data_IF_629936406067
#
_entry.id   IF_629936406067
#
_cell.length_a   1.000
_cell.length_b   1.000
_cell.length_c   1.000
_cell.angle_alpha   90.00
_cell.angle_beta   90.00
_cell.angle_gamma   90.00
#
_symmetry.space_group_name_H-M   'P 1'
#
loop_
_entity.id
_entity.type
_entity.pdbx_description
1 polymer ?
2 polymer ?
3 non-polymer ?
4 water ?
#
# COMPACT_ATOMS: atom_id res chain seq x y z
N UNK A 1 3.83 22.48 19.83
CA UNK A 1 3.09 21.53 18.95
C UNK A 1 3.12 20.18 19.59
N UNK A 2 1.96 19.57 19.75
CA UNK A 2 1.90 18.30 20.40
C UNK A 2 2.56 17.18 19.66
N UNK A 3 3.57 16.61 20.26
CA UNK A 3 4.29 15.51 19.64
C UNK A 3 3.85 14.24 20.35
N UNK A 4 3.48 13.23 19.57
CA UNK A 4 3.01 11.97 20.12
C UNK A 4 4.10 11.00 19.81
N UNK A 5 4.57 10.27 20.79
CA UNK A 5 5.63 9.38 20.45
C UNK A 5 5.28 7.96 20.80
N UNK A 6 5.14 7.16 19.75
CA UNK A 6 4.81 5.76 19.87
C UNK A 6 5.99 4.84 19.76
N UNK A 7 5.83 3.69 20.41
CA UNK A 7 6.83 2.66 20.42
C UNK A 7 6.05 1.45 20.82
N UNK A 8 6.31 0.31 20.19
CA UNK A 8 7.33 0.17 19.15
C UNK A 8 6.78 0.60 17.81
N UNK A 9 7.65 0.73 16.80
CA UNK A 9 7.23 1.09 15.46
C UNK A 9 6.85 -0.19 14.69
N UNK A 10 7.31 -1.32 15.18
CA UNK A 10 7.02 -2.63 14.59
C UNK A 10 6.64 -3.53 15.74
N UNK A 11 5.54 -4.26 15.58
CA UNK A 11 5.10 -5.13 16.65
C UNK A 11 4.64 -6.47 16.13
N UNK A 12 5.50 -7.49 16.22
CA UNK A 12 5.24 -8.86 15.78
C UNK A 12 4.77 -9.74 16.92
N UNK A 13 3.59 -10.36 16.77
CA UNK A 13 3.10 -11.25 17.81
C UNK A 13 2.42 -12.49 17.23
N UNK A 14 2.46 -13.59 17.96
CA UNK A 14 1.82 -14.81 17.51
C UNK A 14 0.34 -14.70 17.76
N UNK A 15 -0.47 -15.37 16.96
CA UNK A 15 -1.90 -15.33 17.14
C UNK A 15 -2.24 -15.79 18.55
N UNK A 16 -3.20 -15.12 19.19
CA UNK A 16 -3.60 -15.50 20.55
C UNK A 16 -2.78 -14.88 21.65
N UNK A 17 -1.77 -14.12 21.28
CA UNK A 17 -0.90 -13.44 22.24
C UNK A 17 -1.43 -12.04 22.53
N UNK A 18 -0.69 -11.34 23.38
CA UNK A 18 -1.04 -9.99 23.76
C UNK A 18 -0.04 -9.03 23.14
N UNK A 19 -0.53 -7.89 22.67
CA UNK A 19 0.29 -6.84 22.11
C UNK A 19 0.07 -5.64 23.06
N UNK A 20 1.00 -4.69 23.06
CA UNK A 20 0.87 -3.52 23.92
C UNK A 20 1.59 -2.42 23.19
N UNK A 21 0.91 -1.31 22.98
CA UNK A 21 1.48 -0.18 22.26
C UNK A 21 1.52 0.99 23.23
N UNK A 22 2.61 1.76 23.23
CA UNK A 22 2.80 2.92 24.13
C UNK A 22 2.81 4.24 23.35
N UNK A 23 2.08 5.22 23.84
CA UNK A 23 2.01 6.52 23.20
C UNK A 23 2.24 7.57 24.25
N UNK A 24 3.19 8.45 23.99
CA UNK A 24 3.54 9.49 24.95
C UNK A 24 3.48 10.88 24.37
N UNK A 25 2.60 11.72 24.90
CA UNK A 25 2.50 13.09 24.39
C UNK A 25 3.59 13.96 25.04
N UNK A 26 3.80 15.15 24.49
CA UNK A 26 4.82 16.06 25.00
C UNK A 26 4.32 17.11 25.98
N UNK A 27 2.99 17.18 26.15
CA UNK A 27 2.33 18.15 27.04
C UNK A 27 1.15 17.37 27.58
N UNK A 28 0.44 17.95 28.56
CA UNK A 28 -0.75 17.33 29.13
C UNK A 28 -1.84 17.40 28.04
N UNK A 29 -2.64 16.35 27.96
CA UNK A 29 -3.69 16.28 26.96
C UNK A 29 -5.07 16.68 27.47
N UNK A 30 -5.14 17.15 28.72
CA UNK A 30 -6.40 17.58 29.35
C UNK A 30 -6.90 18.89 28.79
N UNK A 31 -8.11 18.82 28.26
CA UNK A 31 -8.79 19.92 27.63
C UNK A 31 -9.34 20.90 28.70
N UNK A 32 -9.71 22.12 28.30
CA UNK A 32 -10.32 23.14 29.19
C UNK A 32 -11.57 22.60 29.87
N UNK A 33 -12.22 21.68 29.18
CA UNK A 33 -13.44 21.10 29.69
C UNK A 33 -13.20 19.93 30.59
N UNK A 34 -11.94 19.60 30.84
CA UNK A 34 -11.64 18.50 31.73
C UNK A 34 -11.48 17.12 31.14
N UNK A 35 -11.94 16.93 29.92
CA UNK A 35 -11.77 15.62 29.34
C UNK A 35 -10.43 15.56 28.60
N UNK A 36 -9.89 14.36 28.45
CA UNK A 36 -8.63 14.14 27.75
C UNK A 36 -8.93 13.52 26.38
N UNK A 37 -8.74 14.28 25.32
CA UNK A 37 -9.00 13.79 23.99
C UNK A 37 -7.86 13.05 23.28
N UNK A 38 -7.52 11.86 23.77
CA UNK A 38 -6.52 10.99 23.19
C UNK A 38 -7.24 9.81 22.52
N UNK A 39 -7.11 9.66 21.19
CA UNK A 39 -7.79 8.60 20.45
C UNK A 39 -6.83 7.59 19.80
N UNK A 40 -7.36 6.44 19.41
CA UNK A 40 -6.58 5.42 18.72
C UNK A 40 -7.31 5.06 17.44
N UNK A 41 -6.56 5.00 16.33
CA UNK A 41 -7.06 4.66 15.01
C UNK A 41 -6.37 3.42 14.49
N UNK A 42 -7.00 2.75 13.52
CA UNK A 42 -6.44 1.55 12.89
C UNK A 42 -6.59 1.76 11.41
N UNK A 43 -5.55 1.43 10.64
CA UNK A 43 -5.65 1.53 9.21
C UNK A 43 -5.36 0.16 8.66
N UNK A 44 -6.41 -0.59 8.36
CA UNK A 44 -6.25 -1.93 7.80
C UNK A 44 -5.61 -1.61 6.50
N UNK A 45 -4.75 -2.49 6.02
CA UNK A 45 -4.04 -2.30 4.76
C UNK A 45 -5.03 -2.13 3.62
N UNK A 46 -4.83 -1.09 2.81
CA UNK A 46 -5.69 -0.82 1.68
C UNK A 46 -6.88 0.07 1.96
N UNK A 47 -7.06 0.50 3.23
CA UNK A 47 -8.19 1.36 3.64
C UNK A 47 -7.86 2.71 4.27
N UNK A 48 -8.91 3.42 4.69
CA UNK A 48 -8.74 4.71 5.36
C UNK A 48 -8.62 4.35 6.83
N UNK A 49 -8.09 5.27 7.66
CA UNK A 49 -7.99 4.91 9.07
C UNK A 49 -9.37 4.80 9.66
N UNK A 50 -9.46 4.15 10.80
CA UNK A 50 -10.73 4.03 11.47
C UNK A 50 -10.64 4.18 12.98
N UNK A 51 -11.50 5.04 13.54
CA UNK A 51 -11.54 5.27 14.98
C UNK A 51 -11.75 3.95 15.68
N UNK A 52 -10.85 3.64 16.58
CA UNK A 52 -10.88 2.40 17.31
C UNK A 52 -11.33 2.66 18.73
N UNK A 53 -10.63 3.60 19.38
CA UNK A 53 -10.86 3.94 20.77
C UNK A 53 -10.84 5.44 20.95
N UNK A 54 -11.83 5.98 21.65
CA UNK A 54 -11.89 7.42 21.88
C UNK A 54 -11.81 7.73 23.36
N UNK A 55 -11.33 8.92 23.68
CA UNK A 55 -11.14 9.36 25.06
C UNK A 55 -10.42 8.33 25.91
N UNK A 56 -9.23 7.94 25.45
CA UNK A 56 -8.39 6.99 26.16
C UNK A 56 -8.85 5.52 26.25
N UNK A 57 -10.08 5.30 26.69
CA UNK A 57 -10.52 3.92 26.85
C UNK A 57 -11.85 3.48 26.27
N UNK A 58 -12.55 4.40 25.64
CA UNK A 58 -13.85 4.10 25.09
C UNK A 58 -13.83 3.44 23.72
N UNK A 59 -14.38 2.24 23.63
CA UNK A 59 -14.45 1.49 22.37
C UNK A 59 -15.49 2.03 21.41
N UNK A 60 -15.08 2.35 20.19
CA UNK A 60 -16.00 2.86 19.24
C UNK A 60 -16.88 1.69 18.81
N UNK A 61 -17.79 1.95 17.88
CA UNK A 61 -18.73 0.94 17.36
C UNK A 61 -18.03 -0.13 16.53
N UNK A 62 -18.29 -1.40 16.84
CA UNK A 62 -17.69 -2.49 16.07
C UNK A 62 -16.32 -2.96 16.52
N UNK A 63 -15.87 -2.42 17.64
CA UNK A 63 -14.58 -2.75 18.20
C UNK A 63 -14.83 -3.76 19.31
N UNK A 64 -14.29 -4.98 19.15
CA UNK A 64 -14.39 -6.10 20.09
C UNK A 64 -13.73 -5.75 21.38
N UNK A 65 -14.14 -6.37 22.48
CA UNK A 65 -13.56 -6.03 23.79
C UNK A 65 -12.13 -6.49 24.03
N UNK A 66 -11.48 -6.99 22.99
CA UNK A 66 -10.10 -7.42 23.11
C UNK A 66 -9.24 -6.19 23.23
N UNK A 67 -9.65 -5.16 22.52
CA UNK A 67 -8.95 -3.92 22.52
C UNK A 67 -9.29 -3.13 23.72
N UNK A 68 -8.30 -2.52 24.35
CA UNK A 68 -8.56 -1.72 25.54
C UNK A 68 -7.50 -0.65 25.73
N UNK A 69 -7.93 0.52 26.17
CA UNK A 69 -7.01 1.60 26.39
C UNK A 69 -6.95 2.04 27.84
N UNK A 70 -5.80 2.57 28.22
CA UNK A 70 -5.56 3.08 29.57
C UNK A 70 -4.57 4.19 29.37
N UNK A 71 -4.31 4.94 30.43
CA UNK A 71 -3.36 6.03 30.33
C UNK A 71 -3.79 7.19 31.18
N UNK A 72 -2.84 8.09 31.41
CA UNK A 72 -3.02 9.29 32.23
C UNK A 72 -1.83 10.19 31.97
N UNK A 73 -2.01 11.47 32.23
CA UNK A 73 -0.92 12.42 32.04
C UNK A 73 -0.23 12.42 30.69
N UNK A 74 0.92 11.75 30.64
CA UNK A 74 1.71 11.68 29.41
C UNK A 74 2.13 10.27 29.05
N UNK A 75 1.37 9.30 29.55
CA UNK A 75 1.65 7.90 29.26
C UNK A 75 0.32 7.21 28.96
N UNK A 76 0.15 6.81 27.70
CA UNK A 76 -1.07 6.12 27.25
C UNK A 76 -0.76 4.80 26.53
N UNK A 77 -1.51 3.75 26.82
CA UNK A 77 -1.24 2.49 26.17
C UNK A 77 -2.48 1.84 25.56
N UNK A 78 -2.25 0.92 24.64
CA UNK A 78 -3.30 0.18 23.95
C UNK A 78 -2.87 -1.26 24.12
N UNK A 79 -3.80 -2.07 24.59
CA UNK A 79 -3.57 -3.47 24.85
C UNK A 79 -4.51 -4.30 23.99
N UNK A 80 -3.98 -5.31 23.31
CA UNK A 80 -4.83 -6.19 22.51
C UNK A 80 -4.61 -7.51 23.21
N UNK A 81 -5.60 -7.95 23.96
CA UNK A 81 -5.48 -9.18 24.73
C UNK A 81 -5.26 -10.51 24.00
N UNK A 82 -5.85 -10.66 22.82
CA UNK A 82 -5.72 -11.92 22.09
C UNK A 82 -5.72 -11.56 20.63
N UNK A 83 -4.54 -11.47 20.03
CA UNK A 83 -4.49 -11.07 18.63
C UNK A 83 -4.91 -12.15 17.64
N UNK A 84 -5.21 -11.69 16.43
CA UNK A 84 -5.61 -12.54 15.34
C UNK A 84 -5.40 -11.79 14.06
N UNK A 85 -5.39 -12.52 12.94
CA UNK A 85 -5.13 -11.96 11.59
C UNK A 85 -5.92 -10.75 11.15
N UNK A 86 -7.13 -10.58 11.67
CA UNK A 86 -7.92 -9.42 11.28
C UNK A 86 -7.41 -8.14 11.93
N UNK A 87 -6.58 -8.30 12.97
CA UNK A 87 -6.00 -7.15 13.71
C UNK A 87 -4.82 -6.57 12.95
N UNK A 88 -4.46 -7.22 11.86
CA UNK A 88 -3.33 -6.84 11.02
C UNK A 88 -3.49 -5.42 10.49
N UNK A 89 -2.47 -4.58 10.65
CA UNK A 89 -2.61 -3.23 10.13
C UNK A 89 -1.73 -2.23 10.88
N UNK A 90 -2.01 -0.95 10.73
CA UNK A 90 -1.22 0.07 11.42
C UNK A 90 -2.08 0.81 12.44
N UNK A 91 -1.55 0.95 13.67
CA UNK A 91 -2.21 1.62 14.79
C UNK A 91 -1.63 3.00 15.03
N UNK A 92 -2.49 3.99 15.22
CA UNK A 92 -2.06 5.35 15.44
C UNK A 92 -2.70 5.94 16.70
N UNK A 93 -1.91 6.67 17.49
CA UNK A 93 -2.46 7.35 18.65
C UNK A 93 -2.58 8.78 18.19
N UNK A 94 -3.45 9.54 18.80
CA UNK A 94 -3.64 10.91 18.36
C UNK A 94 -4.23 11.77 19.47
N UNK A 95 -4.05 13.09 19.34
CA UNK A 95 -4.59 14.02 20.31
C UNK A 95 -5.53 14.99 19.60
N UNK A 96 -6.71 15.18 20.19
CA UNK A 96 -7.65 16.11 19.61
C UNK A 96 -7.87 17.28 20.56
N UNK A 97 -6.97 17.44 21.53
CA UNK A 97 -7.04 18.52 22.51
C UNK A 97 -6.45 19.85 22.06
N UNK A 98 -5.22 19.84 21.53
CA UNK A 98 -4.54 21.08 21.11
C UNK A 98 -4.49 21.15 19.63
N UNK A 99 -4.67 22.34 19.08
CA UNK A 99 -4.60 22.54 17.63
C UNK A 99 -3.14 22.79 17.38
N UNK A 100 -2.53 22.12 16.39
CA UNK A 100 -3.00 21.13 15.41
C UNK A 100 -3.16 19.77 16.03
N UNK A 101 -4.11 18.98 15.56
CA UNK A 101 -4.26 17.65 16.14
C UNK A 101 -3.13 16.92 15.49
N UNK A 102 -2.46 16.06 16.26
CA UNK A 102 -1.34 15.35 15.75
C UNK A 102 -1.50 13.86 15.96
N UNK A 103 -0.78 13.06 15.19
CA UNK A 103 -0.85 11.63 15.29
C UNK A 103 0.52 11.08 15.62
N UNK A 104 0.58 9.83 16.02
CA UNK A 104 1.86 9.21 16.27
C UNK A 104 2.41 8.68 14.95
N UNK A 105 3.51 7.94 15.01
CA UNK A 105 4.08 7.40 13.78
C UNK A 105 3.33 6.16 13.34
N UNK A 106 2.88 5.41 14.31
CA UNK A 106 2.16 4.21 14.02
C UNK A 106 2.96 3.04 14.49
N UNK A 107 2.29 1.92 14.57
CA UNK A 107 2.91 0.70 14.96
C UNK A 107 2.28 -0.31 14.01
N UNK A 108 3.10 -0.88 13.14
CA UNK A 108 2.58 -1.86 12.22
C UNK A 108 2.62 -3.12 13.01
N UNK A 109 1.58 -3.92 12.90
CA UNK A 109 1.49 -5.20 13.61
C UNK A 109 1.69 -6.30 12.59
N UNK A 110 2.50 -7.30 12.91
CA UNK A 110 2.70 -8.41 11.99
C UNK A 110 2.50 -9.65 12.79
N UNK A 111 1.90 -10.67 12.17
CA UNK A 111 1.66 -11.94 12.89
C UNK A 111 2.86 -12.86 12.79
N UNK A 112 3.36 -13.29 13.94
CA UNK A 112 4.51 -14.16 14.00
C UNK A 112 4.16 -15.61 13.71
N UNK A 113 4.20 -16.03 12.44
CA UNK A 113 3.94 -17.45 12.11
C UNK A 113 5.28 -18.21 12.07
N UNK A 114 5.25 -19.50 11.74
CA UNK A 114 6.49 -20.24 11.67
C UNK A 114 7.18 -19.89 10.38
N UNK A 115 8.47 -20.19 10.33
CA UNK A 115 9.27 -19.91 9.16
C UNK A 115 8.79 -20.76 8.00
N UNK A 116 8.97 -20.22 6.80
CA UNK A 116 8.58 -20.91 5.58
C UNK A 116 9.57 -20.50 4.50
N UNK A 117 10.09 -21.50 3.76
CA UNK A 117 11.04 -21.28 2.67
C UNK A 117 10.30 -20.78 1.43
N UNK A 118 10.97 -20.00 0.58
CA UNK A 118 10.33 -19.49 -0.63
C UNK A 118 10.14 -20.48 -1.74
N UNK A 119 9.11 -20.23 -2.54
CA UNK A 119 8.86 -21.01 -3.71
C UNK A 119 9.35 -20.05 -4.80
N UNK A 120 10.58 -20.28 -5.21
CA UNK A 120 11.24 -19.46 -6.21
C UNK A 120 10.88 -19.95 -7.60
N UNK A 121 10.60 -19.04 -8.53
CA UNK A 121 10.29 -19.42 -9.89
C UNK A 121 10.82 -18.34 -10.82
N UNK A 122 11.50 -18.74 -11.89
CA UNK A 122 12.12 -17.80 -12.82
C UNK A 122 11.53 -17.81 -14.23
N UNK A 123 11.43 -16.63 -14.85
CA UNK A 123 10.86 -16.44 -16.19
C UNK A 123 11.77 -15.68 -17.14
N UNK A 124 11.95 -16.18 -18.38
CA UNK A 124 12.79 -15.51 -19.37
C UNK A 124 11.97 -14.40 -19.99
N UNK A 125 12.60 -13.42 -20.63
CA UNK A 125 11.80 -12.35 -21.24
C UNK A 125 10.85 -13.00 -22.26
N UNK A 126 9.84 -12.27 -22.68
CA UNK A 126 8.87 -12.78 -23.63
C UNK A 126 9.17 -12.26 -25.04
N UNK A 127 8.81 -13.06 -26.04
CA UNK A 127 9.00 -12.69 -27.45
C UNK A 127 8.51 -11.28 -27.72
N UNK A 128 7.36 -10.90 -27.15
CA UNK A 128 6.83 -9.56 -27.37
C UNK A 128 7.73 -8.51 -26.81
N UNK A 129 8.28 -8.78 -25.63
CA UNK A 129 9.16 -7.79 -25.04
C UNK A 129 10.48 -7.74 -25.80
N UNK A 130 11.06 -8.90 -26.05
CA UNK A 130 12.31 -9.02 -26.79
C UNK A 130 12.20 -8.21 -28.09
N UNK A 131 10.98 -8.06 -28.58
CA UNK A 131 10.68 -7.33 -29.82
C UNK A 131 10.87 -5.82 -29.66
N UNK A 132 10.54 -5.31 -28.49
CA UNK A 132 10.67 -3.89 -28.19
C UNK A 132 12.09 -3.48 -27.74
N UNK A 133 13.09 -4.35 -27.97
CA UNK A 133 14.45 -4.00 -27.60
C UNK A 133 14.80 -4.10 -26.13
N UNK A 134 13.86 -4.63 -25.33
CA UNK A 134 14.08 -4.76 -23.92
C UNK A 134 14.04 -6.22 -23.55
N UNK A 135 14.37 -6.53 -22.31
CA UNK A 135 14.35 -7.88 -21.87
C UNK A 135 14.38 -7.90 -20.36
N UNK A 136 13.29 -8.31 -19.71
CA UNK A 136 13.30 -8.36 -18.27
C UNK A 136 13.23 -9.81 -17.89
N UNK A 137 13.97 -10.18 -16.86
CA UNK A 137 13.98 -11.54 -16.36
C UNK A 137 13.36 -11.43 -14.94
N UNK A 138 12.26 -12.13 -14.68
CA UNK A 138 11.67 -12.00 -13.36
C UNK A 138 11.74 -13.27 -12.59
N UNK A 139 11.76 -13.13 -11.28
CA UNK A 139 11.87 -14.23 -10.37
C UNK A 139 10.87 -13.97 -9.24
N UNK A 140 9.96 -14.90 -8.97
CA UNK A 140 9.01 -14.71 -7.88
C UNK A 140 9.47 -15.55 -6.71
N UNK A 141 9.53 -14.97 -5.52
CA UNK A 141 9.89 -15.73 -4.31
C UNK A 141 8.58 -15.58 -3.55
N UNK A 142 7.73 -16.59 -3.69
CA UNK A 142 6.41 -16.58 -3.10
C UNK A 142 6.31 -17.30 -1.78
N UNK A 143 5.38 -16.84 -0.95
CA UNK A 143 5.05 -17.43 0.34
C UNK A 143 6.12 -17.80 1.34
N UNK A 144 6.86 -16.83 1.85
CA UNK A 144 7.92 -17.12 2.83
C UNK A 144 7.79 -16.34 4.14
N UNK A 145 8.53 -16.76 5.16
CA UNK A 145 8.48 -16.08 6.41
C UNK A 145 9.73 -16.49 7.15
N UNK A 146 10.46 -15.53 7.76
CA UNK A 146 10.25 -14.07 7.83
C UNK A 146 10.42 -13.33 6.53
N UNK A 147 10.23 -12.03 6.61
CA UNK A 147 10.31 -11.14 5.47
C UNK A 147 11.72 -10.90 4.91
N UNK A 148 12.70 -11.04 5.80
CA UNK A 148 14.12 -10.83 5.47
C UNK A 148 14.63 -11.79 4.42
N UNK A 149 15.06 -11.26 3.28
CA UNK A 149 15.57 -12.13 2.25
C UNK A 149 16.48 -11.36 1.33
N UNK A 150 17.57 -12.00 0.90
CA UNK A 150 18.49 -11.41 -0.05
C UNK A 150 18.48 -12.21 -1.34
N UNK A 151 18.31 -11.52 -2.46
CA UNK A 151 18.26 -12.19 -3.73
C UNK A 151 19.37 -11.63 -4.63
N UNK A 152 20.24 -12.52 -5.11
CA UNK A 152 21.30 -12.10 -6.03
C UNK A 152 21.02 -12.60 -7.43
N UNK A 153 21.36 -11.78 -8.43
CA UNK A 153 21.18 -12.11 -9.83
C UNK A 153 22.56 -12.40 -10.39
N UNK A 154 22.68 -13.41 -11.26
CA UNK A 154 23.96 -13.79 -11.86
C UNK A 154 23.88 -14.18 -13.33
N UNK A 155 24.38 -13.30 -14.19
CA UNK A 155 24.43 -13.49 -15.62
C UNK A 155 25.76 -14.16 -15.97
N UNK A 156 25.67 -15.40 -16.42
CA UNK A 156 26.81 -16.24 -16.80
C UNK A 156 27.62 -16.62 -15.62
N UNK A 157 26.98 -16.55 -14.48
CA UNK A 157 27.59 -16.90 -13.21
C UNK A 157 28.55 -15.84 -12.75
N UNK A 158 28.95 -15.00 -13.68
CA UNK A 158 29.91 -13.98 -13.37
C UNK A 158 29.10 -12.85 -12.90
N UNK A 159 28.92 -11.89 -13.80
CA UNK A 159 28.18 -10.66 -13.53
C UNK A 159 27.12 -10.95 -12.48
N UNK A 160 27.30 -10.30 -11.34
CA UNK A 160 26.35 -10.38 -10.25
C UNK A 160 25.57 -9.12 -10.71
N UNK A 161 24.63 -8.57 -9.95
CA UNK A 161 23.92 -7.41 -10.49
C UNK A 161 23.65 -6.02 -9.84
N UNK A 162 22.95 -5.19 -10.62
CA UNK A 162 22.61 -3.86 -10.22
C UNK A 162 21.33 -3.22 -10.86
N UNK A 163 20.92 -3.59 -12.09
CA UNK A 163 19.67 -3.04 -12.68
C UNK A 163 18.38 -3.84 -12.28
N UNK A 164 18.35 -4.26 -11.01
CA UNK A 164 17.34 -5.07 -10.35
C UNK A 164 16.26 -4.28 -9.57
N UNK A 165 15.02 -4.78 -9.55
CA UNK A 165 13.96 -4.13 -8.78
C UNK A 165 13.38 -5.17 -7.85
N UNK A 166 13.25 -4.85 -6.57
CA UNK A 166 12.65 -5.78 -5.64
C UNK A 166 11.38 -5.18 -5.10
N UNK A 167 10.30 -5.96 -5.05
CA UNK A 167 8.98 -5.50 -4.57
C UNK A 167 8.42 -6.58 -3.64
N UNK A 168 8.10 -6.20 -2.41
CA UNK A 168 7.56 -7.13 -1.43
C UNK A 168 6.08 -6.84 -1.31
N UNK A 169 5.30 -7.86 -0.93
CA UNK A 169 3.89 -7.65 -0.73
C UNK A 169 3.80 -7.48 0.79
N UNK A 170 2.62 -7.19 1.30
CA UNK A 170 2.45 -7.06 2.73
C UNK A 170 2.11 -8.42 3.20
N UNK A 171 2.07 -8.61 4.51
CA UNK A 171 1.74 -9.92 5.05
C UNK A 171 0.43 -10.31 4.48
N UNK A 172 0.32 -11.58 4.13
CA UNK A 172 -0.89 -12.07 3.55
C UNK A 172 -1.73 -12.63 4.68
N UNK A 173 -2.82 -11.95 5.01
CA UNK A 173 -3.73 -12.36 6.11
C UNK A 173 -4.21 -13.81 6.22
N UNK A 174 -4.34 -14.50 5.09
CA UNK A 174 -4.78 -15.90 5.12
C UNK A 174 -3.68 -16.75 5.73
N UNK A 175 -2.44 -16.62 5.25
CA UNK A 175 -1.32 -17.43 5.74
C UNK A 175 -0.18 -16.71 6.41
N UNK A 176 -0.31 -15.39 6.51
CA UNK A 176 0.68 -14.49 7.12
C UNK A 176 2.14 -14.57 6.59
N UNK A 177 2.30 -14.94 5.32
CA UNK A 177 3.64 -15.01 4.72
C UNK A 177 3.79 -13.76 3.82
N UNK A 178 4.95 -13.61 3.19
CA UNK A 178 5.20 -12.49 2.28
C UNK A 178 5.61 -13.09 0.96
N UNK A 179 5.71 -12.27 -0.07
CA UNK A 179 6.15 -12.68 -1.39
C UNK A 179 6.83 -11.46 -2.02
N UNK A 180 7.82 -11.66 -2.89
CA UNK A 180 8.49 -10.56 -3.57
C UNK A 180 8.84 -10.98 -4.99
N UNK A 181 9.02 -9.97 -5.83
CA UNK A 181 9.39 -10.16 -7.21
C UNK A 181 10.69 -9.38 -7.40
N UNK A 182 11.67 -10.03 -8.00
CA UNK A 182 12.93 -9.40 -8.29
C UNK A 182 12.96 -9.38 -9.81
N UNK A 183 13.19 -8.21 -10.39
CA UNK A 183 13.23 -8.09 -11.83
C UNK A 183 14.56 -7.50 -12.33
N UNK A 184 15.27 -8.28 -13.14
CA UNK A 184 16.53 -7.84 -13.74
C UNK A 184 16.26 -7.33 -15.13
N UNK A 185 16.40 -6.04 -15.32
CA UNK A 185 16.15 -5.42 -16.60
C UNK A 185 17.43 -5.22 -17.43
N UNK A 186 17.43 -5.73 -18.66
CA UNK A 186 18.57 -5.63 -19.60
C UNK A 186 18.04 -5.15 -20.94
N UNK A 187 18.92 -5.04 -21.92
CA UNK A 187 18.53 -4.66 -23.27
C UNK A 187 18.48 -5.96 -24.07
N UNK A 188 17.81 -5.95 -25.21
CA UNK A 188 17.75 -7.15 -26.02
C UNK A 188 19.20 -7.56 -26.28
N UNK A 189 20.00 -6.60 -26.72
CA UNK A 189 21.41 -6.83 -27.03
C UNK A 189 22.12 -7.45 -25.88
N UNK A 190 22.13 -6.79 -24.74
CA UNK A 190 22.83 -7.34 -23.60
C UNK A 190 22.36 -8.76 -23.25
N UNK A 191 21.05 -8.96 -23.28
CA UNK A 191 20.45 -10.27 -22.99
C UNK A 191 20.92 -11.34 -23.95
N UNK A 192 20.86 -11.01 -25.24
CA UNK A 192 21.22 -11.94 -26.29
C UNK A 192 22.65 -12.45 -26.26
N UNK A 193 23.56 -11.72 -25.60
CA UNK A 193 24.95 -12.10 -25.51
C UNK A 193 25.28 -12.99 -24.33
N UNK A 194 24.28 -13.43 -23.57
CA UNK A 194 24.53 -14.30 -22.41
C UNK A 194 23.65 -15.56 -22.41
N UNK A 195 24.07 -16.62 -21.72
CA UNK A 195 23.32 -17.87 -21.71
C UNK A 195 22.57 -18.24 -20.43
N UNK A 196 23.27 -18.26 -19.30
CA UNK A 196 22.67 -18.56 -18.01
C UNK A 196 22.23 -17.31 -17.30
N UNK A 197 21.09 -17.41 -16.63
CA UNK A 197 20.52 -16.32 -15.87
C UNK A 197 20.06 -16.99 -14.61
N UNK A 198 20.66 -16.62 -13.48
CA UNK A 198 20.35 -17.23 -12.22
C UNK A 198 19.73 -16.25 -11.25
N UNK A 199 18.97 -16.81 -10.33
CA UNK A 199 18.26 -16.09 -9.30
C UNK A 199 18.63 -16.85 -8.05
N UNK A 200 19.28 -16.17 -7.13
CA UNK A 200 19.71 -16.85 -5.93
C UNK A 200 19.18 -16.12 -4.70
N UNK A 201 18.45 -16.80 -3.82
CA UNK A 201 17.93 -16.13 -2.66
C UNK A 201 18.38 -16.81 -1.42
N UNK A 202 18.82 -16.02 -0.45
CA UNK A 202 19.26 -16.54 0.84
C UNK A 202 18.19 -16.16 1.88
N UNK A 203 17.71 -17.17 2.61
CA UNK A 203 16.67 -16.98 3.61
C UNK A 203 17.11 -17.84 4.76
N UNK A 204 16.85 -17.40 5.98
CA UNK A 204 17.25 -18.13 7.18
C UNK A 204 16.78 -19.57 7.28
N UNK A 205 15.80 -19.94 6.47
CA UNK A 205 15.27 -21.29 6.51
C UNK A 205 16.20 -22.26 5.82
N UNK A 206 17.34 -21.79 5.36
CA UNK A 206 18.26 -22.67 4.67
C UNK A 206 19.73 -22.29 4.82
N UNK A 207 20.57 -23.32 4.85
CA UNK A 207 22.00 -23.17 4.96
C UNK A 207 22.52 -22.65 3.63
N UNK A 208 21.96 -23.22 2.56
CA UNK A 208 22.37 -22.90 1.21
C UNK A 208 21.30 -22.09 0.49
N UNK A 209 21.73 -21.26 -0.48
CA UNK A 209 20.83 -20.42 -1.27
C UNK A 209 19.79 -21.22 -2.03
N UNK A 210 18.65 -20.62 -2.33
CA UNK A 210 17.66 -21.31 -3.13
C UNK A 210 18.02 -20.78 -4.49
N UNK A 211 18.52 -21.65 -5.36
CA UNK A 211 18.93 -21.23 -6.70
C UNK A 211 17.92 -21.64 -7.78
N UNK A 212 17.75 -20.78 -8.77
CA UNK A 212 16.82 -21.04 -9.85
C UNK A 212 17.39 -20.41 -11.09
N UNK A 213 17.71 -21.20 -12.09
CA UNK A 213 18.27 -20.66 -13.33
C UNK A 213 17.60 -21.18 -14.57
N UNK A 214 17.91 -20.56 -15.69
CA UNK A 214 17.41 -20.98 -16.99
C UNK A 214 18.50 -20.70 -18.03
N UNK A 215 18.75 -21.66 -18.92
CA UNK A 215 19.75 -21.46 -19.98
C UNK A 215 19.01 -21.25 -21.28
N UNK A 216 19.42 -20.25 -22.04
CA UNK A 216 18.79 -19.95 -23.32
C UNK A 216 18.90 -21.02 -24.41
N UNK A 217 19.84 -21.95 -24.26
CA UNK A 217 20.06 -23.04 -25.22
C UNK A 217 19.61 -24.42 -24.70
N UNK A 218 18.85 -24.46 -23.61
CA UNK A 218 18.43 -25.74 -23.03
C UNK A 218 17.68 -26.68 -23.95
N UNK A 219 16.59 -26.19 -24.54
CA UNK A 219 15.78 -26.99 -25.42
C UNK A 219 14.77 -26.16 -26.19
N UNK B 1 -26.00 5.53 9.43
CA UNK B 1 -25.27 5.40 8.14
C UNK B 1 -24.66 6.72 7.65
N UNK B 2 -23.52 7.06 8.23
CA UNK B 2 -22.76 8.27 7.87
C UNK B 2 -21.72 7.88 6.77
N UNK B 3 -21.51 8.76 5.80
CA UNK B 3 -20.58 8.44 4.73
C UNK B 3 -20.01 9.70 4.10
N UNK B 4 -18.71 9.70 3.80
CA UNK B 4 -18.13 10.86 3.14
C UNK B 4 -17.58 10.33 1.86
N UNK B 5 -17.93 10.98 0.77
CA UNK B 5 -17.49 10.53 -0.51
C UNK B 5 -16.59 11.56 -1.12
N UNK B 6 -15.43 11.14 -1.64
CA UNK B 6 -14.50 12.10 -2.21
C UNK B 6 -14.37 11.95 -3.71
N UNK B 7 -13.83 12.96 -4.38
CA UNK B 7 -13.65 12.89 -5.82
C UNK B 7 -12.53 11.88 -6.17
N UNK B 8 -12.32 11.65 -7.46
CA UNK B 8 -11.31 10.68 -7.86
C UNK B 8 -9.90 11.20 -8.05
N UNK B 9 -8.98 10.27 -8.24
CA UNK B 9 -7.55 10.53 -8.44
C UNK B 9 -7.26 11.67 -9.41
N UNK B 10 -6.23 12.45 -9.10
CA UNK B 10 -5.79 13.59 -9.91
C UNK B 10 -4.31 13.55 -10.30
N UNK B 11 -3.98 14.06 -11.47
CA UNK B 11 -2.59 14.14 -11.94
C UNK B 11 -2.52 15.57 -12.41
N UNK B 12 -1.73 16.39 -11.71
CA UNK B 12 -1.62 17.82 -12.00
C UNK B 12 -0.19 18.24 -12.23
N UNK B 13 0.00 19.22 -13.07
CA UNK B 13 1.32 19.70 -13.39
C UNK B 13 1.72 20.65 -12.28
N UNK B 14 3.03 20.70 -11.99
CA UNK B 14 3.59 21.57 -10.98
C UNK B 14 3.16 23.01 -11.26
N UNK B 15 2.71 23.71 -10.22
CA UNK B 15 2.25 25.08 -10.41
C UNK B 15 0.76 25.18 -10.71
N UNK B 16 0.07 24.06 -10.76
CA UNK B 16 -1.36 24.13 -11.01
C UNK B 16 -2.06 24.08 -9.65
N UNK B 17 -3.38 24.14 -9.68
CA UNK B 17 -4.15 24.04 -8.46
C UNK B 17 -5.18 22.93 -8.70
N UNK B 18 -5.58 22.26 -7.63
CA UNK B 18 -6.57 21.20 -7.67
C UNK B 18 -7.58 21.49 -6.58
N UNK B 19 -8.81 21.04 -6.81
CA UNK B 19 -9.90 21.14 -5.86
C UNK B 19 -10.52 19.72 -5.67
N UNK B 20 -10.54 19.25 -4.44
CA UNK B 20 -11.06 17.93 -4.09
C UNK B 20 -12.38 18.12 -3.33
N UNK B 21 -13.35 17.25 -3.58
CA UNK B 21 -14.67 17.30 -2.94
C UNK B 21 -14.80 16.20 -1.90
N UNK B 22 -15.73 16.42 -0.96
CA UNK B 22 -16.04 15.47 0.12
C UNK B 22 -17.52 15.61 0.40
N UNK B 23 -18.31 14.81 -0.29
CA UNK B 23 -19.75 14.81 -0.14
C UNK B 23 -20.13 14.01 1.08
N UNK B 24 -20.70 14.70 2.06
CA UNK B 24 -21.12 14.06 3.30
C UNK B 24 -22.61 13.73 3.28
N UNK B 25 -22.98 12.56 3.80
CA UNK B 25 -24.38 12.18 3.86
C UNK B 25 -24.59 11.42 5.15
N UNK B 26 -25.83 11.42 5.63
CA UNK B 26 -26.15 10.62 6.80
C UNK B 26 -26.13 11.27 8.16
N UNK B 27 -25.88 12.56 8.17
CA UNK B 27 -25.84 13.32 9.41
C UNK B 27 -26.10 14.76 8.98
N UNK B 28 -26.27 15.63 9.96
CA UNK B 28 -26.53 17.00 9.62
C UNK B 28 -25.20 17.71 9.39
N UNK B 29 -24.85 17.82 8.12
CA UNK B 29 -23.62 18.40 7.62
C UNK B 29 -23.01 19.61 8.37
N UNK B 30 -23.81 20.64 8.61
CA UNK B 30 -23.33 21.87 9.25
C UNK B 30 -23.11 21.94 10.75
N UNK B 31 -23.26 20.85 11.46
CA UNK B 31 -23.10 20.89 12.89
C UNK B 31 -21.79 20.23 13.27
N UNK B 32 -21.14 19.62 12.28
CA UNK B 32 -19.87 18.91 12.51
C UNK B 32 -18.76 19.49 11.66
N UNK B 33 -17.53 19.36 12.18
CA UNK B 33 -16.36 19.87 11.47
C UNK B 33 -15.95 18.89 10.41
N UNK B 34 -15.44 19.40 9.29
CA UNK B 34 -14.89 18.52 8.24
C UNK B 34 -13.35 18.69 8.37
N UNK B 35 -12.65 17.62 8.72
CA UNK B 35 -11.19 17.65 8.91
C UNK B 35 -10.54 17.21 7.65
N UNK B 36 -9.36 17.75 7.35
CA UNK B 36 -8.60 17.34 6.17
C UNK B 36 -7.20 16.85 6.59
N UNK B 37 -6.89 15.59 6.33
CA UNK B 37 -5.61 14.98 6.69
C UNK B 37 -4.78 14.62 5.46
N UNK B 38 -3.47 14.58 5.60
CA UNK B 38 -2.66 14.26 4.45
C UNK B 38 -1.78 13.09 4.76
N UNK B 39 -1.81 12.09 3.90
CA UNK B 39 -0.97 10.94 4.08
C UNK B 39 0.00 10.86 2.91
N UNK B 40 1.27 10.82 3.23
CA UNK B 40 2.31 10.72 2.24
C UNK B 40 3.14 9.59 2.80
N UNK B 41 3.40 8.56 2.00
CA UNK B 41 4.19 7.43 2.47
C UNK B 41 5.48 7.90 3.15
N UNK B 42 5.64 7.55 4.42
CA UNK B 42 6.81 7.97 5.14
C UNK B 42 6.56 9.04 6.17
N UNK B 43 5.66 9.98 5.88
CA UNK B 43 5.33 11.06 6.84
C UNK B 43 4.06 10.77 7.68
N UNK B 44 3.57 9.54 7.69
CA UNK B 44 2.37 9.21 8.45
C UNK B 44 1.11 9.99 8.07
N UNK B 45 0.43 10.57 9.07
CA UNK B 45 -0.78 11.37 8.83
C UNK B 45 -0.52 12.79 9.33
N UNK B 46 -0.83 13.77 8.52
CA UNK B 46 -0.57 15.16 8.91
C UNK B 46 -1.83 15.98 8.78
N UNK B 47 -2.32 16.49 9.89
CA UNK B 47 -3.51 17.33 9.90
C UNK B 47 -3.31 18.62 9.15
N UNK B 48 -4.12 18.87 8.14
CA UNK B 48 -4.03 20.09 7.36
C UNK B 48 -4.88 21.23 7.90
N UNK B 49 -6.14 20.95 8.26
CA UNK B 49 -7.01 22.02 8.75
C UNK B 49 -8.44 21.56 8.94
N UNK B 50 -9.36 22.49 9.17
CA UNK B 50 -10.76 22.13 9.38
C UNK B 50 -11.70 23.28 9.16
N UNK B 51 -12.90 22.97 8.66
CA UNK B 51 -13.91 23.99 8.40
C UNK B 51 -15.21 23.57 9.07
N UNK B 52 -16.02 24.55 9.50
CA UNK B 52 -17.32 24.26 10.10
C UNK B 52 -18.32 24.84 9.13
N UNK B 53 -18.99 23.96 8.38
CA UNK B 53 -20.01 24.31 7.39
C UNK B 53 -21.16 24.89 8.22
N UNK B 54 -21.59 26.09 7.90
CA UNK B 54 -22.62 26.68 8.73
C UNK B 54 -22.07 28.07 8.93
N UNK B 55 -21.00 28.19 9.72
CA UNK B 55 -20.39 29.49 9.90
C UNK B 55 -19.31 29.70 8.87
N UNK B 56 -18.79 28.62 8.30
CA UNK B 56 -17.71 28.76 7.32
C UNK B 56 -16.44 29.14 8.05
N UNK B 57 -16.36 28.78 9.33
CA UNK B 57 -15.19 29.06 10.16
C UNK B 57 -14.13 27.98 9.96
N UNK B 58 -12.90 28.40 9.66
CA UNK B 58 -11.77 27.50 9.40
C UNK B 58 -10.58 27.63 10.37
N UNK B 59 -9.83 26.54 10.56
CA UNK B 59 -8.61 26.48 11.38
C UNK B 59 -7.52 25.88 10.47
N UNK B 60 -6.43 26.60 10.19
CA UNK B 60 -5.38 26.04 9.35
C UNK B 60 -4.06 25.77 10.07
N UNK B 61 -3.41 24.62 9.80
CA UNK B 61 -2.10 24.37 10.40
C UNK B 61 -1.21 25.40 9.73
N UNK B 62 -0.39 26.12 10.49
CA UNK B 62 0.45 27.19 9.91
C UNK B 62 1.15 26.90 8.57
N UNK B 63 1.85 25.78 8.49
CA UNK B 63 2.54 25.44 7.26
C UNK B 63 1.62 25.44 6.05
N UNK B 64 0.33 25.24 6.27
CA UNK B 64 -0.58 25.20 5.14
C UNK B 64 -1.30 26.50 4.87
N UNK B 65 -0.97 27.54 5.62
CA UNK B 65 -1.64 28.81 5.41
C UNK B 65 -1.21 29.39 4.09
N UNK B 66 -2.18 29.62 3.22
CA UNK B 66 -1.88 30.16 1.92
C UNK B 66 -1.89 29.07 0.86
N UNK B 67 -1.65 27.82 1.29
CA UNK B 67 -1.61 26.65 0.41
C UNK B 67 -2.95 25.92 0.23
N UNK B 68 -3.60 25.59 1.35
CA UNK B 68 -4.87 24.89 1.37
C UNK B 68 -6.01 25.89 1.57
N UNK B 69 -7.15 25.66 0.93
CA UNK B 69 -8.30 26.54 1.07
C UNK B 69 -9.60 25.74 1.21
N UNK B 70 -10.18 25.78 2.40
CA UNK B 70 -11.41 25.06 2.68
C UNK B 70 -12.59 25.91 2.30
N UNK B 71 -13.66 25.22 1.92
CA UNK B 71 -14.87 25.84 1.48
C UNK B 71 -15.94 24.75 1.68
N UNK B 72 -17.20 25.16 1.79
CA UNK B 72 -18.27 24.21 2.00
C UNK B 72 -19.56 24.79 1.45
N UNK B 73 -20.36 23.91 0.88
CA UNK B 73 -21.64 24.24 0.30
C UNK B 73 -22.64 23.43 1.09
N UNK B 74 -23.39 24.10 1.94
CA UNK B 74 -24.36 23.41 2.78
C UNK B 74 -25.58 22.94 1.98
N UNK B 75 -25.85 23.60 0.86
CA UNK B 75 -26.95 23.22 -0.03
C UNK B 75 -26.68 21.81 -0.54
N UNK B 76 -25.45 21.58 -0.99
CA UNK B 76 -25.04 20.29 -1.53
C UNK B 76 -24.43 19.32 -0.54
N UNK B 77 -24.19 19.76 0.69
CA UNK B 77 -23.56 18.90 1.69
C UNK B 77 -22.16 18.48 1.20
N UNK B 78 -21.50 19.41 0.53
CA UNK B 78 -20.17 19.17 -0.01
C UNK B 78 -19.06 20.09 0.56
N UNK B 79 -17.96 19.48 0.99
CA UNK B 79 -16.81 20.23 1.49
C UNK B 79 -15.73 20.19 0.38
N UNK B 80 -14.99 21.29 0.23
CA UNK B 80 -13.96 21.43 -0.78
C UNK B 80 -12.62 21.89 -0.20
N UNK B 81 -11.53 21.44 -0.82
CA UNK B 81 -10.19 21.84 -0.44
C UNK B 81 -9.40 22.07 -1.71
N UNK B 82 -8.91 23.30 -1.87
CA UNK B 82 -8.12 23.66 -3.00
C UNK B 82 -6.68 23.60 -2.52
N UNK B 83 -5.75 23.24 -3.41
CA UNK B 83 -4.32 23.17 -3.10
C UNK B 83 -3.66 23.98 -4.17
N UNK B 84 -3.10 25.12 -3.80
CA UNK B 84 -2.47 25.96 -4.78
C UNK B 84 -1.02 25.66 -5.06
N UNK B 85 -0.52 26.17 -6.19
CA UNK B 85 0.85 26.00 -6.62
C UNK B 85 1.39 24.67 -6.22
N UNK B 86 0.88 23.63 -6.88
CA UNK B 86 1.30 22.27 -6.55
C UNK B 86 2.82 22.08 -6.67
N UNK B 87 3.33 21.25 -5.77
CA UNK B 87 4.73 20.90 -5.63
C UNK B 87 4.73 19.40 -5.41
N UNK B 88 5.88 18.75 -5.62
CA UNK B 88 6.05 17.31 -5.45
C UNK B 88 5.72 16.94 -4.05
N UNK B 89 6.03 17.84 -3.14
CA UNK B 89 5.73 17.58 -1.75
C UNK B 89 4.20 17.45 -1.58
N UNK B 90 3.44 17.94 -2.56
CA UNK B 90 1.98 17.83 -2.51
C UNK B 90 1.39 16.50 -2.95
N UNK B 91 2.22 15.64 -3.53
CA UNK B 91 1.75 14.33 -3.95
C UNK B 91 1.53 13.47 -2.72
N UNK B 92 0.28 13.12 -2.46
CA UNK B 92 -0.10 12.28 -1.31
C UNK B 92 -1.56 11.90 -1.44
N UNK B 93 -2.04 11.19 -0.44
CA UNK B 93 -3.44 10.79 -0.38
C UNK B 93 -4.09 11.72 0.65
N UNK B 94 -5.12 12.44 0.25
CA UNK B 94 -5.82 13.38 1.11
C UNK B 94 -7.14 12.82 1.57
N UNK B 95 -7.40 12.92 2.86
CA UNK B 95 -8.63 12.43 3.48
C UNK B 95 -9.46 13.58 4.02
N UNK B 96 -10.78 13.35 4.12
CA UNK B 96 -11.70 14.28 4.77
C UNK B 96 -12.28 13.35 5.79
N UNK B 97 -12.55 13.87 6.97
CA UNK B 97 -13.09 13.06 8.02
C UNK B 97 -14.09 13.96 8.67
N UNK B 98 -14.96 13.38 9.48
CA UNK B 98 -15.97 14.18 10.16
C UNK B 98 -15.38 14.51 11.52
N UNK B 99 -15.74 15.65 12.10
CA UNK B 99 -15.19 15.98 13.39
C UNK B 99 -15.98 16.78 14.38
N UNK B 100 -15.78 16.42 15.65
CA UNK B 100 -16.34 17.11 16.80
C UNK B 100 -15.21 17.09 17.82
N UNK B 101 -14.92 15.96 18.44
CA UNK B 101 -13.82 15.88 19.37
C UNK B 101 -12.95 14.68 18.99
N UNK B 102 -13.34 14.04 17.90
CA UNK B 102 -12.70 12.87 17.31
C UNK B 102 -12.90 13.01 15.82
N UNK B 103 -12.20 12.19 15.06
CA UNK B 103 -12.36 12.12 13.61
C UNK B 103 -12.93 10.71 13.52
N UNK B 104 -14.25 10.61 13.67
CA UNK B 104 -14.94 9.33 13.71
C UNK B 104 -15.33 8.66 12.41
N UNK B 105 -15.43 9.42 11.33
CA UNK B 105 -15.79 8.80 10.06
C UNK B 105 -14.92 9.46 9.03
N UNK B 106 -14.17 8.66 8.28
CA UNK B 106 -13.27 9.17 7.25
C UNK B 106 -13.72 8.87 5.83
N UNK B 107 -13.33 9.73 4.91
CA UNK B 107 -13.63 9.53 3.51
C UNK B 107 -12.71 8.44 2.97
N UNK B 108 -12.84 8.11 1.70
CA UNK B 108 -12.03 7.04 1.13
C UNK B 108 -10.62 7.38 0.73
N UNK B 109 -10.36 8.66 0.49
CA UNK B 109 -9.03 9.07 0.09
C UNK B 109 -9.01 9.54 -1.34
N UNK B 110 -8.27 10.60 -1.59
CA UNK B 110 -8.13 11.17 -2.93
C UNK B 110 -6.64 11.34 -3.19
N UNK B 111 -6.12 10.61 -4.18
CA UNK B 111 -4.72 10.71 -4.56
C UNK B 111 -4.51 11.84 -5.51
N UNK B 112 -3.52 12.65 -5.20
CA UNK B 112 -3.16 13.78 -6.04
C UNK B 112 -1.71 13.47 -6.39
N UNK B 113 -1.42 13.51 -7.67
CA UNK B 113 -0.07 13.23 -8.13
C UNK B 113 0.38 14.47 -8.84
N UNK B 114 1.43 15.12 -8.35
CA UNK B 114 1.86 16.29 -9.07
C UNK B 114 3.15 15.92 -9.80
N UNK B 115 3.07 15.95 -11.13
CA UNK B 115 4.15 15.59 -12.04
C UNK B 115 3.97 16.28 -13.35
N UNK B 116 5.07 16.36 -14.08
CA UNK B 116 5.11 16.98 -15.40
C UNK B 116 5.07 15.85 -16.42
N UNK B 117 5.20 14.62 -15.92
CA UNK B 117 5.15 13.40 -16.73
C UNK B 117 3.81 13.17 -17.41
N UNK B 118 3.84 12.91 -18.71
CA UNK B 118 2.62 12.64 -19.43
C UNK B 118 2.03 11.29 -19.02
N UNK B 119 0.76 11.09 -19.35
CA UNK B 119 0.04 9.88 -19.04
C UNK B 119 0.47 8.79 -20.02
N UNK B 120 0.73 7.58 -19.54
CA UNK B 120 1.18 6.48 -20.39
C UNK B 120 0.52 5.14 -20.03
N UNK B 121 0.00 4.44 -21.04
CA UNK B 121 -0.66 3.15 -20.89
C UNK B 121 0.41 2.10 -20.65
N UNK B 122 0.07 0.97 -20.05
CA UNK B 122 1.13 0.00 -19.83
C UNK B 122 1.34 -1.00 -20.97
N UNK B 123 2.52 -1.65 -20.93
CA UNK B 123 2.93 -2.69 -21.87
C UNK B 123 2.82 -3.92 -20.98
N UNK B 124 1.94 -4.85 -21.33
CA UNK B 124 1.75 -6.07 -20.54
C UNK B 124 2.48 -7.20 -21.22
N UNK B 125 3.24 -8.00 -20.49
CA UNK B 125 3.98 -9.11 -21.10
C UNK B 125 3.71 -10.38 -20.35
N UNK B 126 3.37 -11.45 -21.08
CA UNK B 126 3.09 -12.72 -20.42
C UNK B 126 4.37 -13.31 -19.92
N UNK B 127 4.30 -14.02 -18.82
CA UNK B 127 5.46 -14.65 -18.27
C UNK B 127 5.09 -16.10 -18.07
N UNK B 128 5.73 -16.98 -18.85
CA UNK B 128 5.50 -18.41 -18.78
C UNK B 128 6.87 -19.05 -18.52
N UNK B 129 6.90 -20.24 -17.90
CA UNK B 129 8.20 -20.87 -17.63
C UNK B 129 8.94 -21.26 -18.90
N UNK B 130 10.27 -21.29 -18.83
CA UNK B 130 11.04 -21.63 -20.01
C UNK B 130 11.30 -23.11 -20.17
N UNK B 131 11.92 -23.49 -21.28
CA UNK B 131 12.23 -24.89 -21.53
C UNK B 131 13.18 -25.41 -20.44
N UNK B 132 12.92 -26.62 -19.95
CA UNK B 132 13.75 -27.23 -18.93
C UNK B 132 13.51 -26.68 -17.53
N UNK B 133 12.32 -26.08 -17.33
CA UNK B 133 11.93 -25.47 -16.05
C UNK B 133 10.90 -26.32 -15.25
N UNK B 134 9.62 -25.99 -15.47
CA UNK B 134 8.44 -26.59 -14.77
C UNK B 134 8.07 -28.08 -14.76
N UNK B 135 7.62 -28.46 -13.56
CA UNK B 135 7.18 -29.78 -13.22
C UNK B 135 6.56 -29.49 -11.86
N UNK B 136 5.70 -30.38 -11.38
CA UNK B 136 5.12 -30.16 -10.07
C UNK B 136 3.61 -30.21 -10.12
N UNK B 137 2.99 -30.21 -8.95
CA UNK B 137 1.55 -30.26 -8.85
C UNK B 137 0.96 -28.94 -9.37
N UNK B 138 1.76 -27.88 -9.30
CA UNK B 138 1.31 -26.56 -9.77
C UNK B 138 2.36 -25.79 -10.55
N UNK B 139 1.87 -24.85 -11.36
CA UNK B 139 2.66 -24.02 -12.24
C UNK B 139 2.33 -22.59 -11.90
N UNK B 140 3.34 -21.74 -11.74
CA UNK B 140 3.14 -20.31 -11.45
C UNK B 140 3.31 -19.55 -12.76
N UNK B 141 2.43 -18.62 -13.05
CA UNK B 141 2.52 -17.83 -14.28
C UNK B 141 2.46 -16.37 -13.85
N UNK B 142 2.64 -15.44 -14.78
CA UNK B 142 2.56 -14.06 -14.38
C UNK B 142 2.45 -13.08 -15.52
N UNK B 143 2.25 -11.81 -15.21
CA UNK B 143 2.16 -10.76 -16.21
C UNK B 143 2.99 -9.58 -15.72
N UNK B 144 3.76 -8.99 -16.62
CA UNK B 144 4.63 -7.87 -16.33
C UNK B 144 4.02 -6.61 -16.89
N UNK B 145 3.48 -5.79 -16.01
CA UNK B 145 2.86 -4.54 -16.42
C UNK B 145 3.95 -3.50 -16.36
N UNK B 146 4.37 -2.99 -17.49
CA UNK B 146 5.49 -2.06 -17.44
C UNK B 146 5.36 -0.76 -18.23
N UNK B 147 6.02 0.27 -17.72
CA UNK B 147 6.02 1.57 -18.38
C UNK B 147 4.76 2.42 -18.36
N UNK B 148 3.98 2.43 -17.29
CA UNK B 148 2.76 3.25 -17.28
C UNK B 148 2.86 4.45 -16.35
N UNK B 149 1.88 5.34 -16.45
CA UNK B 149 1.83 6.54 -15.61
C UNK B 149 0.54 7.28 -15.85
N UNK B 150 -0.12 7.80 -14.80
CA UNK B 150 0.24 7.77 -13.40
C UNK B 150 -0.11 6.46 -12.77
N UNK B 151 0.00 6.42 -11.44
CA UNK B 151 -0.26 5.26 -10.62
C UNK B 151 -1.68 4.71 -10.68
N UNK B 152 -1.76 3.44 -10.31
CA UNK B 152 -2.96 2.63 -10.28
C UNK B 152 -3.40 1.93 -11.56
N UNK B 153 -3.06 0.64 -11.56
CA UNK B 153 -3.34 -0.29 -12.61
C UNK B 153 -3.95 -1.46 -11.83
N UNK B 154 -4.99 -2.08 -12.41
CA UNK B 154 -5.67 -3.23 -11.81
C UNK B 154 -5.44 -4.40 -12.75
N UNK B 155 -4.95 -5.49 -12.20
CA UNK B 155 -4.66 -6.65 -13.01
C UNK B 155 -5.49 -7.82 -12.49
N UNK B 156 -6.33 -8.37 -13.37
CA UNK B 156 -7.18 -9.51 -13.03
C UNK B 156 -6.81 -10.76 -13.84
N UNK B 157 -6.96 -11.92 -13.21
CA UNK B 157 -6.69 -13.19 -13.83
C UNK B 157 -7.99 -13.96 -14.07
N UNK B 158 -8.20 -14.37 -15.31
CA UNK B 158 -9.38 -15.14 -15.65
C UNK B 158 -8.83 -16.53 -16.03
N UNK B 159 -8.61 -17.36 -15.02
CA UNK B 159 -8.09 -18.71 -15.25
C UNK B 159 -9.24 -19.64 -15.55
N UNK B 160 -8.91 -20.84 -16.03
CA UNK B 160 -9.95 -21.82 -16.34
C UNK B 160 -10.90 -22.03 -15.17
N UNK B 161 -10.35 -22.54 -14.06
CA UNK B 161 -11.17 -22.76 -12.86
C UNK B 161 -10.35 -22.73 -11.56
N UNK B 162 -9.70 -23.87 -11.25
CA UNK B 162 -8.87 -24.02 -10.07
C UNK B 162 -7.72 -23.05 -10.27
N UNK B 163 -7.36 -22.31 -9.22
CA UNK B 163 -6.29 -21.30 -9.33
C UNK B 163 -6.08 -20.44 -8.06
N UNK B 164 -6.42 -19.16 -8.18
CA UNK B 164 -6.21 -18.16 -7.15
C UNK B 164 -4.70 -18.16 -6.88
N UNK B 165 -4.29 -18.21 -5.62
CA UNK B 165 -2.88 -18.17 -5.29
C UNK B 165 -2.29 -16.99 -6.09
N UNK B 166 -3.07 -15.92 -6.19
CA UNK B 166 -2.70 -14.71 -6.90
C UNK B 166 -1.92 -13.83 -5.97
N UNK B 167 -0.92 -13.15 -6.51
CA UNK B 167 -0.10 -12.22 -5.77
C UNK B 167 0.05 -11.00 -6.67
N UNK B 168 -0.07 -9.81 -6.10
CA UNK B 168 0.12 -8.57 -6.86
C UNK B 168 1.24 -7.81 -6.12
N UNK B 169 2.23 -7.40 -6.88
CA UNK B 169 3.40 -6.71 -6.33
C UNK B 169 3.28 -5.24 -6.56
N UNK B 170 3.56 -4.45 -5.50
CA UNK B 170 3.52 -2.99 -5.45
C UNK B 170 4.34 -2.49 -6.57
N UNK B 171 3.87 -1.40 -7.14
CA UNK B 171 4.53 -0.78 -8.25
C UNK B 171 5.75 -0.02 -7.75
N UNK B 172 6.74 0.09 -8.62
CA UNK B 172 7.93 0.82 -8.32
C UNK B 172 8.17 1.77 -9.46
N UNK B 173 9.01 2.78 -9.21
CA UNK B 173 9.34 3.77 -10.21
C UNK B 173 10.66 3.38 -10.86
N UNK B 174 10.64 3.32 -12.18
CA UNK B 174 11.83 2.94 -12.91
C UNK B 174 11.89 3.93 -14.04
N UNK B 175 12.95 4.72 -14.07
CA UNK B 175 13.15 5.72 -15.11
C UNK B 175 11.95 6.62 -15.31
N UNK B 176 11.29 6.97 -14.22
CA UNK B 176 10.14 7.85 -14.32
C UNK B 176 8.82 7.26 -14.76
N UNK B 177 8.72 5.93 -14.74
CA UNK B 177 7.47 5.24 -15.12
C UNK B 177 7.33 4.11 -14.15
N UNK B 178 6.11 3.62 -13.96
CA UNK B 178 5.94 2.54 -13.01
C UNK B 178 6.01 1.17 -13.63
N UNK B 179 6.29 0.18 -12.79
CA UNK B 179 6.39 -1.20 -13.21
C UNK B 179 5.97 -2.02 -12.00
N UNK B 180 5.05 -2.96 -12.26
CA UNK B 180 4.54 -3.90 -11.27
C UNK B 180 4.37 -5.24 -11.96
N UNK B 181 4.10 -6.26 -11.17
CA UNK B 181 3.91 -7.60 -11.71
C UNK B 181 2.88 -8.34 -10.86
N UNK B 182 2.25 -9.35 -11.44
CA UNK B 182 1.27 -10.14 -10.69
C UNK B 182 1.56 -11.58 -11.02
N UNK B 183 1.37 -12.47 -10.08
CA UNK B 183 1.63 -13.86 -10.31
C UNK B 183 0.39 -14.63 -9.88
N UNK B 184 0.11 -15.77 -10.53
CA UNK B 184 -1.03 -16.63 -10.21
C UNK B 184 -0.48 -18.03 -10.24
N UNK B 185 -1.11 -18.96 -9.53
CA UNK B 185 -0.67 -20.35 -9.51
C UNK B 185 -1.84 -21.33 -9.72
N UNK B 186 -1.86 -21.99 -10.87
CA UNK B 186 -2.93 -22.95 -11.20
C UNK B 186 -2.35 -24.37 -11.17
N UNK B 187 -3.20 -25.42 -11.03
CA UNK B 187 -2.70 -26.80 -11.02
C UNK B 187 -2.23 -27.19 -12.43
N UNK B 188 -1.16 -27.96 -12.57
CA UNK B 188 -0.66 -28.34 -13.90
C UNK B 188 -1.63 -29.24 -14.66
N UNK B 189 -2.43 -29.98 -13.91
CA UNK B 189 -3.45 -30.86 -14.46
C UNK B 189 -4.23 -30.13 -15.52
N UNK B 190 -4.53 -28.86 -15.21
CA UNK B 190 -5.30 -27.94 -16.03
C UNK B 190 -4.56 -27.07 -17.06
N UNK B 191 -3.25 -26.89 -16.91
CA UNK B 191 -2.53 -26.01 -17.81
C UNK B 191 -1.51 -26.74 -18.68
N UNK B 192 -1.34 -26.34 -19.96
CA UNK B 192 -1.93 -25.28 -20.80
C UNK B 192 -3.26 -25.51 -21.49
N UNK B 193 -3.96 -26.59 -21.15
CA UNK B 193 -5.25 -26.87 -21.78
C UNK B 193 -6.25 -25.78 -21.42
N UNK B 194 -6.51 -25.59 -20.12
CA UNK B 194 -7.43 -24.52 -19.75
C UNK B 194 -6.64 -23.23 -19.95
N UNK B 195 -7.27 -22.25 -20.56
CA UNK B 195 -6.64 -20.98 -20.83
C UNK B 195 -6.54 -20.12 -19.55
N UNK B 196 -5.44 -19.35 -19.46
CA UNK B 196 -5.19 -18.43 -18.34
C UNK B 196 -4.94 -17.07 -18.98
N UNK B 197 -5.68 -16.08 -18.53
CA UNK B 197 -5.55 -14.75 -19.10
C UNK B 197 -5.47 -13.68 -18.03
N UNK B 198 -4.59 -12.70 -18.21
CA UNK B 198 -4.54 -11.61 -17.25
C UNK B 198 -5.08 -10.38 -17.97
N UNK B 199 -5.97 -9.70 -17.29
CA UNK B 199 -6.58 -8.53 -17.84
C UNK B 199 -5.99 -7.38 -17.05
N UNK B 200 -5.49 -6.38 -17.73
CA UNK B 200 -4.87 -5.26 -17.04
C UNK B 200 -5.51 -3.94 -17.43
N UNK B 201 -6.11 -3.28 -16.45
CA UNK B 201 -6.73 -1.98 -16.68
C UNK B 201 -5.91 -0.82 -16.14
N UNK B 202 -5.83 0.26 -16.90
CA UNK B 202 -5.13 1.44 -16.43
C UNK B 202 -6.03 2.63 -16.78
N UNK B 203 -6.94 3.01 -15.87
CA UNK B 203 -7.92 4.09 -15.96
C UNK B 203 -7.45 5.46 -16.41
N UNK B 204 -6.17 5.74 -16.30
CA UNK B 204 -5.64 7.04 -16.70
C UNK B 204 -5.50 7.25 -18.21
N UNK B 205 -5.31 6.16 -18.96
CA UNK B 205 -5.19 6.26 -20.41
C UNK B 205 -6.41 5.57 -20.98
N UNK B 206 -7.23 5.06 -20.07
CA UNK B 206 -8.45 4.32 -20.40
C UNK B 206 -8.03 3.30 -21.42
N UNK B 207 -7.38 2.28 -20.87
CA UNK B 207 -6.86 1.20 -21.64
C UNK B 207 -7.06 0.03 -20.74
N UNK B 208 -7.46 -1.06 -21.35
CA UNK B 208 -7.67 -2.33 -20.68
C UNK B 208 -7.09 -3.27 -21.73
N UNK B 209 -6.12 -4.07 -21.33
CA UNK B 209 -5.49 -5.01 -22.25
C UNK B 209 -5.57 -6.40 -21.70
N UNK B 210 -5.77 -7.37 -22.56
CA UNK B 210 -5.82 -8.76 -22.12
C UNK B 210 -4.60 -9.47 -22.69
N UNK B 211 -4.14 -10.49 -21.99
CA UNK B 211 -2.99 -11.18 -22.49
C UNK B 211 -3.18 -12.62 -22.10
N UNK B 212 -3.26 -13.50 -23.10
CA UNK B 212 -3.42 -14.92 -22.86
C UNK B 212 -2.02 -15.51 -22.63
N UNK B 213 -1.89 -16.27 -21.55
CA UNK B 213 -0.63 -16.93 -21.19
C UNK B 213 -0.40 -18.15 -22.07
N UNK B 214 0.59 -18.06 -22.96
CA UNK B 214 0.93 -19.17 -23.83
C UNK B 214 2.30 -19.75 -23.45
X LIG C 1 -15.75 20.51 21.41
X LIG C 1 -15.71 19.67 22.52
X LIG C 1 -14.52 19.07 22.88
X LIG C 1 -13.37 19.32 22.16
X LIG C 1 -13.43 20.16 21.07
X LIG C 1 -14.61 20.76 20.67
X LIG C 1 -14.62 21.46 19.47
X LIG C 1 -13.99 20.72 18.38
X LIG C 1 -15.86 22.02 19.15
X LIG C 1 -16.89 21.22 18.65
X LIG C 1 -18.02 21.79 18.11
X LIG C 1 -18.13 23.18 18.05
X LIG C 1 -17.14 23.98 18.55
X LIG C 1 -16.01 23.42 19.10
X LIG C 1 -13.30 21.25 17.39
X LIG C 1 -13.48 22.51 17.04
X LIG C 1 -12.43 23.44 16.67
X LIG C 1 -12.59 24.90 17.04
X LIG C 1 -11.86 25.74 16.48
X LIG C 1 -13.64 25.22 17.64
X LIG C 1 -12.75 20.42 16.54
X LIG C 1 -12.02 19.14 16.67
X LIG C 1 -11.30 18.85 17.82
X LIG C 1 -10.60 17.65 17.91
X LIG C 1 -10.65 16.74 16.86
X LIG C 1 -9.91 15.43 16.95
X LIG C 1 -9.34 14.43 17.01
X LIG C 1 -11.37 17.04 15.75
X LIG C 1 -12.06 18.23 15.65
#
# INVERSE_FOLDING_TARGET
ELVMTQSPLSLPVSLGDQASISCRPSQSLVHSNGNTYLHWYLQKPGQSPKLLIYRVSNRFSGVPDRFSGSGSGTAFTLKISRVEAEDLGVYFCSQGTHVPYTFGGGTKLELKRADAAPTVSIFPPSSEQLTSGGASVVCFLNNFYPKDINVKWKIDGSERQNGVLNSWTDQDSKDSTYSMSSTLTLTKDEYERHNSYTCEATHKTSTSPIVKSFNRNEC
RVQLLESGAELMKPGASVQISCKATGYTFSEYWIEWVKERPGHGLEWIGEILPGSGRTNYREKFKGKATFTADTSSNTAYMQLSSLTSEDSAVYYCTRGYSSMDYWGQGTSVTVSAAKTTPPSVYPLAPGCGDTTGSSVTLGCLVKGYFPESVTVTWNSGSLSSSVHTFPALLQSGLYTMSSSVTVPSSTWPSQTVTCSVAHPASSTTVDKKLE
GAS C1 C2 C3 C4 C5 C6 C7 N7 C1A C2A C3A C4A C5A C6A C8 N8 C9 C10 O1 O2 N11 C1B C2B C3B C4B C7B N7B C5B C6B
#
